data_IF_097803140853
#
_entry.id   IF_097803140853
#
_cell.length_a   1.000
_cell.length_b   1.000
_cell.length_c   1.000
_cell.angle_alpha   90.00
_cell.angle_beta   90.00
_cell.angle_gamma   90.00
#
_symmetry.space_group_name_H-M   'P 1'
#
loop_
_entity.id
_entity.type
_entity.pdbx_description
1 polymer ?
#
# COMPACT_ATOMS: atom_id res chain seq x y z
N UNK A 1 -21.37 -11.30 -9.72
CA UNK A 1 -20.32 -10.60 -9.84
C UNK A 1 -20.37 -9.25 -9.88
N UNK A 2 -19.84 -8.65 -9.12
CA UNK A 2 -19.96 -7.02 -8.96
C UNK A 2 -19.04 -6.81 -10.13
N UNK A 3 -19.60 -5.59 -10.94
CA UNK A 3 -19.11 -4.95 -12.30
C UNK A 3 -17.45 -4.48 -11.32
N UNK A 4 -16.71 -4.40 -11.64
CA UNK A 4 -15.54 -3.13 -11.22
C UNK A 4 -15.88 -1.69 -12.04
N UNK A 5 -16.03 -0.75 -10.75
CA UNK A 5 -16.31 0.64 -11.10
C UNK A 5 -15.23 0.94 -11.26
N UNK A 6 -14.81 1.47 -12.92
CA UNK A 6 -13.95 2.14 -13.98
C UNK A 6 -13.82 3.49 -13.94
N UNK A 7 -13.05 4.53 -13.44
CA UNK A 7 -12.85 5.62 -14.08
C UNK A 7 -11.95 5.78 -15.23
N UNK A 8 -12.08 6.68 -15.78
CA UNK A 8 -11.99 7.24 -17.39
C UNK A 8 -10.66 8.07 -16.86
N UNK A 9 -9.34 7.99 -17.47
CA UNK A 9 -8.49 8.60 -16.88
C UNK A 9 -7.67 8.41 -18.21
N UNK A 10 -7.19 9.86 -18.37
CA UNK A 10 -6.63 10.86 -19.51
C UNK A 10 -4.96 10.50 -19.24
N UNK A 11 -3.76 10.22 -20.02
CA UNK A 11 -2.57 10.64 -20.02
C UNK A 11 -2.12 10.67 -21.35
N UNK A 12 -1.15 11.56 -21.37
CA UNK A 12 -0.02 11.50 -22.32
C UNK A 12 0.80 10.54 -22.23
N UNK A 13 1.31 10.19 -23.61
CA UNK A 13 2.06 9.39 -23.85
C UNK A 13 2.87 9.64 -24.53
N UNK A 14 4.56 9.36 -25.20
CA UNK A 14 5.53 9.55 -25.76
C UNK A 14 5.12 9.13 -26.78
N UNK A 15 5.25 9.29 -28.23
CA UNK A 15 4.44 8.83 -29.67
C UNK A 15 5.53 7.02 -29.96
N UNK A 16 6.78 7.18 -29.72
CA UNK A 16 7.30 5.94 -29.64
C UNK A 16 6.58 4.60 -29.36
N UNK A 17 6.86 5.42 -27.45
CA UNK A 17 6.18 4.08 -26.43
C UNK A 17 4.47 3.61 -26.86
N UNK A 18 3.87 5.06 -27.60
CA UNK A 18 2.23 4.34 -27.70
C UNK A 18 2.39 3.21 -29.00
N UNK A 19 3.57 3.86 -29.96
CA UNK A 19 3.55 3.06 -30.91
C UNK A 19 3.86 1.50 -30.55
N UNK A 20 4.62 1.42 -29.92
CA UNK A 20 5.35 0.20 -29.46
C UNK A 20 4.21 -0.85 -28.95
N UNK A 21 3.38 0.07 -28.01
CA UNK A 21 2.31 -0.73 -27.42
C UNK A 21 1.79 -1.21 -28.17
N UNK A 22 1.06 -0.12 -29.23
CA UNK A 22 0.12 -0.78 -30.69
C UNK A 22 0.50 -2.19 -31.05
N UNK A 23 1.95 -2.39 -31.25
CA UNK A 23 2.84 -3.08 -31.94
C UNK A 23 2.45 -4.74 -30.95
N UNK A 24 2.82 -4.33 -29.80
CA UNK A 24 2.35 -5.32 -28.93
C UNK A 24 0.76 -6.07 -28.63
N UNK A 25 -0.16 -4.86 -28.97
CA UNK A 25 -1.51 -5.41 -28.92
C UNK A 25 -1.52 -6.12 -29.51
N UNK A 26 -1.10 -5.68 -31.08
CA UNK A 26 -1.31 -6.17 -32.29
C UNK A 26 -0.99 -7.85 -32.29
N UNK A 27 0.13 -8.39 -31.66
CA UNK A 27 0.56 -9.04 -32.08
C UNK A 27 -0.14 -10.38 -30.57
N UNK A 28 -0.30 -9.45 -29.85
CA UNK A 28 -1.01 -10.49 -28.63
C UNK A 28 -2.57 -10.60 -28.76
N UNK A 29 -3.27 -9.70 -29.85
CA UNK A 29 -4.52 -9.78 -30.07
C UNK A 29 -5.10 -8.84 -28.71
N UNK A 30 -5.11 -8.31 -27.97
CA UNK A 30 -5.22 -7.86 -26.91
C UNK A 30 -5.57 -5.96 -27.79
N UNK A 31 -6.37 -5.64 -26.41
CA UNK A 31 -5.81 -4.16 -26.17
C UNK A 31 -4.93 -2.94 -25.88
N UNK A 32 -4.75 -2.27 -26.32
CA UNK A 32 -3.35 -0.81 -25.63
C UNK A 32 -3.89 -1.03 -24.16
N UNK A 33 -5.48 -0.63 -24.05
CA UNK A 33 -5.66 -0.40 -22.62
C UNK A 33 -5.48 -1.82 -21.77
N UNK A 34 -5.75 -2.61 -22.31
CA UNK A 34 -5.44 -4.14 -21.61
C UNK A 34 -3.87 -4.17 -21.06
N UNK A 35 -3.02 -3.87 -22.07
CA UNK A 35 -1.44 -3.98 -21.33
C UNK A 35 -1.23 -2.66 -20.57
N UNK A 36 -2.11 -1.47 -20.76
CA UNK A 36 -1.87 -0.57 -19.68
C UNK A 36 -1.88 -0.97 -18.40
N UNK A 37 -3.48 -1.61 -18.34
CA UNK A 37 -3.98 -1.83 -17.11
C UNK A 37 -3.27 -2.35 -16.31
N UNK A 38 -2.52 -3.91 -17.00
CA UNK A 38 -1.89 -4.73 -16.88
C UNK A 38 -0.17 -4.34 -16.22
N UNK A 39 0.15 -3.80 -17.05
CA UNK A 39 1.76 -2.78 -16.31
C UNK A 39 1.34 -1.77 -15.39
N UNK A 40 -0.01 -1.23 -14.65
CA UNK A 40 0.00 -0.33 -13.74
C UNK A 40 -0.60 -1.89 -12.36
N UNK A 41 -1.04 -2.70 -13.05
CA UNK A 41 -1.41 -3.34 -11.67
C UNK A 41 -0.09 -4.40 -11.53
N UNK A 42 0.68 -4.76 -12.31
CA UNK A 42 2.10 -5.28 -11.89
C UNK A 42 2.99 -3.88 -11.33
N UNK A 43 2.80 -2.90 -11.93
CA UNK A 43 3.78 -1.75 -11.10
C UNK A 43 2.71 -1.99 -9.61
N UNK A 44 1.95 -1.63 -9.58
CA UNK A 44 1.18 -1.58 -8.17
C UNK A 44 1.75 -2.74 -7.39
N UNK A 45 1.94 -3.56 -7.78
CA UNK A 45 1.83 -5.15 -6.50
C UNK A 45 3.89 -5.30 -6.50
N UNK A 46 4.66 -4.50 -7.61
CA UNK A 46 5.65 -4.56 -7.58
C UNK A 46 6.31 -3.54 -6.87
N UNK A 47 5.86 -2.20 -6.60
CA UNK A 47 6.06 -1.14 -6.04
C UNK A 47 5.52 -1.84 -4.50
N UNK A 48 6.45 -2.19 -3.22
CA UNK A 48 5.69 -1.91 -1.93
C UNK A 48 5.65 -0.41 -1.67
N UNK A 49 4.00 -0.11 -1.55
CA UNK A 49 3.59 0.76 -1.45
C UNK A 49 3.53 0.57 0.09
N UNK A 50 4.78 0.99 0.83
CA UNK A 50 4.71 0.49 1.75
C UNK A 50 4.10 1.53 2.96
N UNK A 51 2.54 0.78 3.05
CA UNK A 51 2.01 0.85 4.02
C UNK A 51 3.02 -0.11 4.96
N UNK A 52 3.55 1.18 5.86
CA UNK A 52 4.59 0.43 6.66
C UNK A 52 3.82 -0.55 7.68
N UNK A 53 4.23 -2.24 7.60
CA UNK A 53 3.00 -2.58 7.96
C UNK A 53 3.50 -3.00 9.55
N UNK A 54 4.19 -1.97 10.14
CA UNK A 54 4.19 -1.73 11.48
C UNK A 54 2.75 -0.65 11.77
N UNK A 55 2.92 0.54 11.01
CA UNK A 55 1.60 1.13 11.45
C UNK A 55 -0.03 0.94 11.59
N UNK A 56 0.16 -0.34 11.22
CA UNK A 56 -1.36 -1.10 11.69
C UNK A 56 -1.19 -1.58 12.89
N UNK A 57 0.20 -1.21 13.51
CA UNK A 57 0.43 -1.76 15.35
C UNK A 57 -0.43 -0.53 16.24
N UNK A 58 -0.05 1.03 15.33
CA UNK A 58 -0.05 1.76 16.17
C UNK A 58 -1.65 1.71 16.34
N UNK A 59 -2.06 1.84 17.67
CA UNK A 59 -2.88 2.52 18.58
C UNK A 59 -4.22 0.71 18.60
N UNK A 60 -3.16 -0.42 18.35
CA UNK A 60 -3.43 -1.90 18.83
C UNK A 60 -4.12 -1.72 20.61
N UNK A 61 -3.16 -1.26 21.39
CA UNK A 61 -3.72 -0.87 22.94
C UNK A 61 -3.71 0.16 23.45
N UNK A 62 -4.78 0.52 24.42
CA UNK A 62 -4.64 1.51 25.53
C UNK A 62 -4.54 1.25 26.90
N UNK A 63 -3.69 1.96 26.89
CA UNK A 63 -3.10 1.76 28.64
C UNK A 63 -4.08 2.79 29.96
N UNK A 64 -4.87 3.30 29.45
CA UNK A 64 -5.54 4.97 29.37
C UNK A 64 -4.49 6.10 29.99
N UNK A 65 -3.14 5.74 29.89
CA UNK A 65 -2.38 7.00 30.03
C UNK A 65 -1.85 7.74 29.29
N UNK A 66 -2.04 8.88 29.53
CA UNK A 66 -1.47 10.08 28.54
C UNK A 66 0.06 10.15 28.10
N UNK A 67 1.02 9.88 29.38
CA UNK A 67 1.99 10.38 29.08
C UNK A 67 2.69 8.77 29.20
N UNK A 68 2.27 7.91 28.72
CA UNK A 68 2.80 6.24 28.80
C UNK A 68 4.09 5.99 27.79
N UNK A 69 3.87 6.87 26.72
CA UNK A 69 5.11 7.20 26.04
C UNK A 69 6.64 7.51 26.27
N UNK A 70 6.52 8.89 27.22
CA UNK A 70 7.36 9.80 28.10
C UNK A 70 7.99 8.85 29.30
N UNK A 71 6.94 8.13 29.90
CA UNK A 71 7.34 7.72 31.63
C UNK A 71 7.54 6.24 31.27
N UNK A 72 7.77 5.51 30.26
CA UNK A 72 7.23 3.89 30.07
C UNK A 72 8.85 3.15 31.22
N UNK A 73 9.81 3.63 31.36
CA UNK A 73 10.77 3.05 32.29
C UNK A 73 10.09 3.21 33.36
N UNK A 74 9.90 4.21 34.59
CA UNK A 74 9.12 4.35 35.16
C UNK A 74 7.67 3.33 35.33
N UNK A 75 6.86 2.87 34.40
CA UNK A 75 5.67 2.29 34.86
C UNK A 75 6.04 0.63 34.39
N UNK A 76 7.50 0.33 33.49
CA UNK A 76 7.91 -0.93 33.95
C UNK A 76 8.37 -1.06 35.11
N UNK A 77 9.09 -0.56 35.68
CA UNK A 77 10.03 -0.72 36.93
C UNK A 77 8.57 -0.73 38.16
N UNK A 78 7.46 0.20 38.80
CA UNK A 78 6.52 -0.31 38.96
C UNK A 78 5.55 -1.84 39.01
N UNK A 79 5.52 -1.91 37.65
CA UNK A 79 4.92 -3.06 37.51
C UNK A 79 5.69 -4.02 38.08
N UNK A 80 7.20 -4.48 37.93
CA UNK A 80 7.87 -5.24 38.38
C UNK A 80 7.87 -5.39 39.78
N UNK A 81 7.79 -4.15 40.15
CA UNK A 81 8.04 -4.23 41.86
C UNK A 81 6.50 -4.67 42.39
N UNK A 82 5.22 -4.46 41.56
CA UNK A 82 3.94 -5.04 42.47
C UNK A 82 3.72 -6.63 42.27
N UNK A 83 4.56 -7.06 40.97
CA UNK A 83 4.78 -8.23 40.84
C UNK A 83 5.28 -9.70 41.69
N UNK A 84 6.24 -8.09 42.82
CA UNK A 84 7.05 -9.04 43.69
C UNK A 84 6.56 -9.32 45.24
N UNK A 85 4.88 -9.10 44.90
CA UNK A 85 4.48 -8.52 46.42
C UNK A 85 3.20 -9.99 46.99
#
# INVERSE_FOLDING_TARGET
MSALTKKPFQVYLREDRLSALRCIADKRGTSVALLVRQSIDELIVSLPVAEDPLLDIVGLGDSGLGDLAENHDRYLAEMETAGQR
#
